data_IF_838160718992
#
_entry.id   IF_838160718992
#
_cell.length_a   1.000
_cell.length_b   1.000
_cell.length_c   1.000
_cell.angle_alpha   90.00
_cell.angle_beta   90.00
_cell.angle_gamma   90.00
#
_symmetry.space_group_name_H-M   'P 1'
#
loop_
_entity.id
_entity.type
_entity.pdbx_description
1 polymer ?
#
# COMPACT_ATOMS: atom_id res chain seq x y z
N UNK A 1 -11.61 -25.18 -2.23
CA UNK A 1 -10.81 -25.19 -3.43
C UNK A 1 -9.21 -23.91 -3.51
N UNK A 2 -10.23 -22.85 -3.10
CA UNK A 2 -9.34 -21.56 -3.09
C UNK A 2 -8.12 -21.24 -1.63
N UNK A 3 -8.68 -21.75 -0.42
CA UNK A 3 -8.32 -21.45 0.93
C UNK A 3 -7.13 -23.10 0.99
N UNK A 4 -7.54 -24.05 0.25
CA UNK A 4 -6.71 -25.21 -0.12
C UNK A 4 -5.37 -25.07 -0.65
N UNK A 5 -5.55 -24.27 -2.06
CA UNK A 5 -4.68 -23.65 -2.69
C UNK A 5 -3.57 -22.73 -1.84
N UNK A 6 -3.94 -22.14 -1.16
CA UNK A 6 -3.67 -21.14 -0.86
C UNK A 6 -2.72 -21.51 0.18
N UNK A 7 -3.12 -22.61 1.45
CA UNK A 7 -2.37 -23.51 2.40
C UNK A 7 -0.55 -23.71 1.29
N UNK A 8 -1.03 -24.26 1.00
CA UNK A 8 0.26 -24.89 -0.45
C UNK A 8 0.82 -23.69 -0.78
N UNK A 9 0.67 -22.56 -1.09
CA UNK A 9 1.00 -21.09 -1.25
C UNK A 9 1.90 -20.96 -0.18
N UNK A 10 1.43 -20.50 0.76
CA UNK A 10 1.74 -20.33 2.07
C UNK A 10 3.30 -20.96 2.95
N UNK A 11 3.59 -22.19 2.22
CA UNK A 11 4.63 -23.18 2.53
C UNK A 11 6.04 -22.19 2.67
N UNK A 12 6.44 -22.13 3.49
CA UNK A 12 8.21 -21.34 3.61
C UNK A 12 8.53 -21.58 2.80
N UNK A 13 9.84 -20.84 1.61
CA UNK A 13 10.32 -21.28 0.93
C UNK A 13 10.25 -21.09 -0.83
N UNK A 14 8.51 -20.95 -0.72
CA UNK A 14 8.15 -20.83 -2.30
C UNK A 14 7.27 -19.75 -2.23
N UNK A 15 7.05 -18.85 -1.08
CA UNK A 15 6.30 -17.62 -1.22
C UNK A 15 6.76 -16.88 -2.42
N UNK A 16 5.56 -16.26 -3.29
CA UNK A 16 5.99 -15.01 -3.57
C UNK A 16 5.43 -14.01 -2.75
N UNK A 17 5.05 -12.72 -3.88
CA UNK A 17 4.77 -11.04 -3.01
C UNK A 17 3.38 -11.31 -2.78
N UNK A 18 2.52 -12.01 -3.47
CA UNK A 18 1.29 -12.01 -3.14
C UNK A 18 0.72 -12.84 -1.54
N UNK A 19 1.57 -13.47 -1.21
CA UNK A 19 1.36 -14.15 -0.03
C UNK A 19 2.02 -13.45 1.38
N UNK A 20 2.88 -12.45 1.25
CA UNK A 20 3.37 -11.30 1.66
C UNK A 20 2.03 -9.95 1.48
N UNK A 21 1.42 -9.53 0.70
CA UNK A 21 0.31 -8.48 0.41
C UNK A 21 -0.97 -9.15 1.08
N UNK A 22 -1.39 -10.51 1.05
CA UNK A 22 -2.57 -11.58 1.68
C UNK A 22 -1.85 -11.15 3.33
N UNK A 23 -0.91 -11.46 3.97
CA UNK A 23 -0.67 -11.30 5.16
C UNK A 23 -0.55 -9.82 5.99
N UNK A 24 -0.16 -9.30 5.23
CA UNK A 24 -0.53 -7.55 5.24
C UNK A 24 -1.93 -7.39 5.39
N UNK A 25 -2.86 -7.41 4.37
CA UNK A 25 -4.02 -7.19 4.03
C UNK A 25 -4.93 -7.37 5.20
N UNK A 26 -4.42 -8.97 5.77
CA UNK A 26 -5.17 -9.70 7.07
C UNK A 26 -5.04 -9.17 7.99
N UNK A 27 -3.61 -9.06 8.57
CA UNK A 27 -2.97 -9.41 9.69
C UNK A 27 -2.58 -7.82 10.09
N UNK A 28 -2.50 -6.70 9.08
CA UNK A 28 -2.24 -5.23 9.60
C UNK A 28 -3.81 -4.44 9.08
N UNK A 29 -4.29 -4.40 8.17
CA UNK A 29 -5.35 -3.41 7.60
C UNK A 29 -6.69 -3.93 7.67
N UNK A 30 -7.27 -5.82 7.61
CA UNK A 30 -8.18 -6.02 8.43
C UNK A 30 -8.03 -6.57 9.60
N UNK A 31 -7.16 -6.98 10.39
CA UNK A 31 -6.77 -7.22 11.85
C UNK A 31 -6.73 -6.21 12.15
N UNK A 32 -6.44 -5.18 12.36
CA UNK A 32 -5.92 -3.99 13.33
C UNK A 32 -6.48 -3.34 12.93
N UNK A 33 -7.04 -3.08 11.75
CA UNK A 33 -7.48 -1.38 11.62
C UNK A 33 -8.92 -2.59 10.67
N UNK A 34 -10.00 -1.55 9.96
CA UNK A 34 -11.09 -1.77 9.23
C UNK A 34 -10.96 -1.26 8.10
N UNK A 35 -11.78 -1.31 6.76
CA UNK A 35 -11.75 -1.19 5.35
C UNK A 35 -12.28 0.44 5.46
N UNK A 36 -13.43 0.96 6.31
CA UNK A 36 -13.73 2.00 6.92
C UNK A 36 -13.27 2.61 7.73
N UNK A 37 -11.83 2.49 8.59
CA UNK A 37 -10.83 3.23 9.48
C UNK A 37 -10.02 3.71 8.88
N UNK A 38 -9.22 2.64 7.22
CA UNK A 38 -8.24 2.98 6.94
C UNK A 38 -8.07 2.53 5.22
N UNK A 39 -7.33 2.98 4.74
CA UNK A 39 -7.57 2.61 3.11
C UNK A 39 -5.80 2.31 2.74
N UNK A 40 -6.36 1.09 1.70
CA UNK A 40 -4.92 0.89 1.33
C UNK A 40 -4.22 0.96 0.12
N UNK A 41 -3.46 1.14 -0.35
CA UNK A 41 -2.64 1.60 -1.91
C UNK A 41 -1.94 0.80 -2.52
N UNK A 42 -2.12 0.14 -3.79
CA UNK A 42 -0.83 -0.95 -4.06
C UNK A 42 -0.30 -0.21 -5.65
N UNK A 43 0.67 -0.46 -5.43
CA UNK A 43 1.84 -0.19 -6.47
C UNK A 43 1.90 1.56 -6.58
N UNK A 44 1.75 1.83 -5.40
CA UNK A 44 1.63 3.67 -5.27
C UNK A 44 3.11 3.94 -5.63
N UNK A 45 2.82 5.35 -6.38
CA UNK A 45 4.78 5.89 -7.55
C UNK A 45 4.83 6.84 -5.57
N UNK A 46 6.36 6.55 -5.88
CA UNK A 46 7.03 7.81 -4.65
C UNK A 46 8.30 7.46 -5.22
N UNK A 47 8.60 9.01 -6.06
CA UNK A 47 9.85 9.20 -6.70
C UNK A 47 9.84 8.37 -8.12
N UNK A 48 11.53 7.63 -8.04
CA UNK A 48 11.85 6.61 -9.36
C UNK A 48 11.39 5.66 -8.94
N UNK A 49 10.69 5.41 -7.14
CA UNK A 49 9.79 3.51 -7.00
C UNK A 49 8.59 3.78 -7.34
N UNK A 50 8.27 2.53 -7.01
CA UNK A 50 6.67 1.83 -6.80
C UNK A 50 6.68 1.23 -5.38
N UNK A 51 5.66 1.81 -4.27
CA UNK A 51 5.54 1.11 -3.22
C UNK A 51 4.79 -0.02 -3.12
N UNK A 52 4.88 -1.39 -3.11
CA UNK A 52 3.57 -2.45 -3.21
C UNK A 52 3.14 -2.33 -2.29
N UNK A 53 2.59 -1.77 -1.31
CA UNK A 53 1.62 -1.25 -0.17
C UNK A 53 1.80 -0.17 0.68
N UNK A 54 1.17 0.50 0.39
CA UNK A 54 0.77 1.74 1.66
C UNK A 54 -0.45 1.18 2.38
N UNK A 55 -0.88 1.65 3.92
CA UNK A 55 -1.84 1.94 4.64
C UNK A 55 -1.68 3.34 5.30
N UNK A 56 -3.02 3.45 4.66
CA UNK A 56 -3.52 5.12 5.72
C UNK A 56 -4.05 4.84 6.29
N UNK A 57 -4.04 4.99 7.80
CA UNK A 57 -4.96 4.87 9.26
C UNK A 57 -3.99 6.14 10.14
N UNK A 58 -4.43 7.32 9.97
CA UNK A 58 -3.97 8.87 10.84
C UNK A 58 -2.26 8.84 10.37
N UNK A 59 -1.78 7.78 9.74
CA UNK A 59 -0.25 8.22 9.02
C UNK A 59 -0.46 7.83 8.03
N UNK A 60 0.41 7.34 6.79
CA UNK A 60 0.85 7.22 5.74
C UNK A 60 2.09 6.06 5.79
N UNK A 61 1.74 4.38 6.15
CA UNK A 61 3.32 3.53 6.48
C UNK A 61 2.78 2.56 4.94
N UNK A 62 4.46 2.82 4.63
CA UNK A 62 4.59 2.00 2.85
C UNK A 62 4.97 1.01 3.92
N UNK A 63 4.93 -0.57 3.51
CA UNK A 63 5.12 -1.90 3.33
C UNK A 63 5.79 -1.91 2.31
N UNK A 64 7.30 -2.13 2.13
CA UNK A 64 8.02 -2.73 1.18
C UNK A 64 8.03 -4.62 1.18
N UNK A 65 7.52 -5.05 0.25
CA UNK A 65 7.83 -6.76 0.19
C UNK A 65 9.00 -7.61 -0.45
N UNK A 66 9.99 -8.37 0.21
CA UNK A 66 10.82 -9.08 0.17
C UNK A 66 10.52 -10.10 0.22
N UNK A 67 9.81 -11.00 -0.57
CA UNK A 67 9.80 -12.26 -0.43
C UNK A 67 11.24 -12.94 -0.61
N UNK A 68 11.01 -14.45 -0.71
CA UNK A 68 11.53 -15.11 -0.44
C UNK A 68 13.13 -15.71 -1.63
N UNK A 69 12.77 -15.18 -3.04
CA UNK A 69 13.56 -15.16 -4.35
C UNK A 69 13.39 -13.38 -4.55
N UNK A 70 13.21 -12.89 -3.78
CA UNK A 70 13.54 -11.21 -4.09
C UNK A 70 15.25 -11.03 -3.74
N UNK A 71 15.78 -9.81 -4.65
CA UNK A 71 17.31 -9.57 -4.07
C UNK A 71 16.70 -7.72 -3.76
N UNK A 72 17.73 -8.15 -2.66
CA UNK A 72 18.07 -6.37 -1.77
C UNK A 72 19.04 -5.74 -2.57
N UNK A 73 19.20 -5.78 -3.91
CA UNK A 73 20.15 -4.56 -4.71
C UNK A 73 19.53 -3.28 -4.37
N UNK A 74 18.31 -3.16 -4.66
CA UNK A 74 17.45 -1.99 -5.02
C UNK A 74 17.40 -1.40 -3.70
N UNK A 75 16.80 -1.75 -2.80
CA UNK A 75 16.19 -1.90 -0.86
C UNK A 75 16.47 -0.55 -0.73
N UNK A 76 18.00 0.19 -0.72
CA UNK A 76 18.45 1.05 -0.09
C UNK A 76 17.65 2.18 -1.08
N UNK A 77 17.51 2.06 -2.05
CA UNK A 77 16.95 3.52 -2.95
C UNK A 77 15.58 3.53 -2.99
N UNK A 78 14.86 2.16 -3.02
CA UNK A 78 13.66 1.95 -2.68
C UNK A 78 13.09 2.71 -1.38
N UNK A 79 14.04 2.54 -0.44
CA UNK A 79 13.54 3.32 0.85
C UNK A 79 13.73 4.73 0.92
N UNK A 80 14.44 5.03 -0.33
CA UNK A 80 15.16 6.57 0.26
C UNK A 80 14.42 7.21 -0.46
N UNK A 81 13.77 6.51 -1.57
CA UNK A 81 12.51 7.06 -2.08
C UNK A 81 11.15 7.34 -1.53
N UNK A 82 10.86 6.13 -0.77
CA UNK A 82 9.71 6.33 0.21
C UNK A 82 9.72 7.32 1.50
N UNK A 83 10.84 7.26 1.92
CA UNK A 83 10.77 8.39 3.11
C UNK A 83 10.97 9.59 2.60
N UNK A 84 10.35 9.87 1.25
CA UNK A 84 10.76 11.41 0.77
C UNK A 84 8.58 11.42 0.90
N UNK A 85 7.90 10.84 0.58
CA UNK A 85 6.42 10.38 0.49
C UNK A 85 5.93 10.43 1.86
N UNK A 86 6.50 9.28 2.83
CA UNK A 86 5.79 8.86 3.35
C UNK A 86 6.56 8.98 4.96
N UNK A 87 5.35 8.88 5.91
CA UNK A 87 5.76 9.06 7.15
C UNK A 87 6.77 8.01 8.04
N UNK A 88 6.16 6.81 7.76
CA UNK A 88 6.52 5.40 8.34
C UNK A 88 7.08 4.69 7.02
N UNK A 89 8.32 3.83 7.05
CA UNK A 89 8.62 3.04 6.03
C UNK A 89 8.66 1.38 7.03
N UNK A 90 8.15 0.60 6.42
CA UNK A 90 8.30 -0.78 6.74
C UNK A 90 9.24 -1.56 5.86
N UNK A 91 9.54 -2.35 5.97
CA UNK A 91 10.22 -4.10 4.69
C UNK A 91 9.68 -4.82 5.33
N UNK A 92 8.72 -5.15 4.84
CA UNK A 92 8.35 -7.42 5.36
C UNK A 92 9.30 -8.30 4.95
N UNK A 93 9.36 -9.20 5.27
CA UNK A 93 10.22 -9.98 4.09
C UNK A 93 10.50 -11.81 5.06
N UNK A 94 11.09 -12.47 4.42
CA UNK A 94 11.28 -13.84 5.27
C UNK A 94 12.40 -13.55 6.03
N UNK A 95 12.99 -15.09 7.11
CA UNK A 95 13.47 -15.15 8.04
C UNK A 95 15.11 -14.74 7.15
N UNK A 96 15.34 -15.40 6.50
CA UNK A 96 16.98 -15.16 5.66
C UNK A 96 17.43 -13.73 4.77
N UNK A 97 16.04 -13.02 4.86
CA UNK A 97 16.51 -11.63 4.32
C UNK A 97 16.42 -10.91 5.44
N UNK A 98 16.03 -10.85 6.74
CA UNK A 98 16.27 -10.06 7.69
C UNK A 98 17.79 -9.58 8.31
N UNK A 99 18.50 -10.27 7.90
CA UNK A 99 20.24 -9.99 8.62
C UNK A 99 20.58 -8.55 7.48
N UNK A 100 20.28 -9.28 6.36
CA UNK A 100 21.06 -7.93 5.28
C UNK A 100 20.01 -7.16 5.08
N UNK A 101 18.43 -7.14 5.57
CA UNK A 101 17.81 -5.75 5.53
C UNK A 101 17.96 -4.85 6.23
N UNK A 102 18.55 -5.33 7.65
CA UNK A 102 19.11 -4.58 8.58
C UNK A 102 20.50 -3.90 8.87
N UNK A 103 21.39 -4.34 7.83
CA UNK A 103 22.51 -3.69 7.65
C UNK A 103 21.97 -2.83 6.13
N UNK A 104 21.38 -2.96 5.42
CA UNK A 104 21.16 -2.37 4.38
C UNK A 104 20.14 -0.95 4.17
N UNK A 105 19.39 -1.06 5.57
CA UNK A 105 18.16 -0.20 5.42
C UNK A 105 18.66 0.88 6.72
N UNK A 106 18.47 2.23 6.90
CA UNK A 106 18.21 3.13 8.17
C UNK A 106 17.65 3.06 9.68
N UNK A 107 18.34 2.98 10.38
CA UNK A 107 17.69 2.41 11.84
C UNK A 107 16.15 3.17 12.19
N UNK A 108 15.81 3.87 11.47
CA UNK A 108 14.65 4.91 11.59
C UNK A 108 13.57 3.63 10.64
N UNK A 109 13.71 3.09 9.45
CA UNK A 109 12.79 1.89 8.95
C UNK A 109 12.46 0.45 9.76
N UNK A 110 11.51 0.47 10.10
CA UNK A 110 11.00 -1.17 10.47
C UNK A 110 11.29 -2.13 9.77
N UNK A 111 11.50 -3.24 10.35
CA UNK A 111 11.70 -4.66 9.86
C UNK A 111 11.09 -5.65 9.78
N UNK A 112 10.27 -6.14 9.33
CA UNK A 112 8.96 -7.27 9.72
C UNK A 112 9.52 -8.76 9.31
N UNK A 113 9.15 -9.90 10.00
CA UNK A 113 9.00 -11.21 9.17
C UNK A 113 7.96 -11.74 9.18
N UNK A 114 7.77 -12.04 8.10
CA UNK A 114 6.53 -13.13 7.85
C UNK A 114 7.43 -14.76 8.40
N UNK A 115 7.07 -14.74 9.64
CA UNK A 115 7.12 -16.52 9.84
C UNK A 115 6.65 -17.75 9.17
N UNK A 116 7.10 -19.17 9.19
CA UNK A 116 6.75 -20.57 8.90
C UNK A 116 4.91 -20.34 9.16
N UNK A 117 4.62 -20.05 9.94
CA UNK A 117 3.24 -20.11 10.59
C UNK A 117 2.49 -19.14 10.33
N UNK A 118 2.79 -17.55 8.71
CA UNK A 118 1.96 -16.87 8.44
C UNK A 118 1.35 -16.24 9.47
N UNK A 119 2.32 -15.92 10.66
CA UNK A 119 2.45 -14.58 11.89
C UNK A 119 3.59 -13.38 10.75
N UNK A 120 3.12 -12.18 11.61
CA UNK A 120 3.94 -11.05 11.14
C UNK A 120 4.43 -11.07 12.85
N UNK A 121 5.84 -10.72 12.52
CA UNK A 121 6.53 -10.64 14.00
C UNK A 121 7.74 -9.11 13.30
N UNK A 122 7.33 -8.16 14.26
CA UNK A 122 7.60 -6.93 14.10
C UNK A 122 9.30 -7.56 14.95
N UNK A 123 10.76 -6.98 13.74
CA UNK A 123 11.92 -7.34 14.13
C UNK A 123 12.48 -5.95 14.96
N UNK A 124 12.24 -4.68 14.15
CA UNK A 124 12.44 -3.38 14.27
C UNK A 124 10.96 -2.45 14.23
N UNK A 125 10.82 -1.82 14.98
CA UNK A 125 9.76 -0.44 14.87
C UNK A 125 10.38 0.43 13.77
N UNK A 126 9.23 1.01 13.17
CA UNK A 126 9.06 1.88 11.93
C UNK A 126 9.29 3.04 12.83
N UNK A 127 10.32 3.96 12.86
CA UNK A 127 9.90 5.49 13.35
C UNK A 127 8.95 6.63 12.16
N UNK A 128 8.28 7.31 13.13
CA UNK A 128 7.09 8.13 12.27
C UNK A 128 7.96 9.16 12.25
N UNK A 129 8.19 9.56 11.16
CA UNK A 129 8.76 10.31 10.39
C UNK A 129 8.27 11.79 9.61
N UNK A 130 7.23 12.66 9.65
CA UNK A 130 6.98 13.22 8.33
C UNK A 130 7.72 14.25 8.21
N UNK A 131 8.52 15.27 8.88
CA UNK A 131 9.03 16.06 8.81
C UNK A 131 10.29 15.81 7.70
N UNK A 132 10.62 14.62 7.39
CA UNK A 132 11.50 14.66 6.12
C UNK A 132 11.10 14.31 5.25
N UNK A 133 9.68 14.15 4.79
CA UNK A 133 8.74 14.50 4.00
C UNK A 133 8.61 15.62 2.43
N UNK A 134 9.49 15.17 1.24
CA UNK A 134 9.90 16.35 0.34
C UNK A 134 8.52 16.68 -0.57
N UNK A 135 7.99 17.27 -0.11
CA UNK A 135 6.64 18.59 -0.87
C UNK A 135 6.26 18.28 -2.29
N UNK A 136 7.89 18.37 -3.14
CA UNK A 136 7.41 18.19 -4.64
C UNK A 136 7.77 16.55 -4.93
N UNK A 137 8.40 15.56 -3.94
CA UNK A 137 8.19 14.29 -4.27
C UNK A 137 6.52 13.93 -3.56
N UNK A 138 5.78 14.39 -2.74
CA UNK A 138 4.84 13.83 -2.72
C UNK A 138 3.65 14.64 -3.74
N UNK A 139 3.53 15.98 -4.28
CA UNK A 139 3.21 16.51 -5.72
C UNK A 139 3.24 15.35 -6.57
N UNK A 140 4.53 15.00 -7.17
CA UNK A 140 4.85 14.07 -8.14
C UNK A 140 4.18 12.59 -8.02
N UNK A 141 4.01 12.47 -6.81
CA UNK A 141 2.76 11.04 -6.57
C UNK A 141 1.63 11.29 -6.71
N UNK A 142 0.65 12.70 -6.70
CA UNK A 142 -0.16 12.86 -6.73
C UNK A 142 -1.36 13.00 -7.80
N UNK A 143 -2.10 12.39 -8.05
CA UNK A 143 -3.13 12.88 -9.02
C UNK A 143 -3.43 14.47 -9.01
N UNK A 144 -3.48 15.07 -10.27
CA UNK A 144 -4.16 16.92 -10.12
C UNK A 144 -5.06 16.78 -9.61
N UNK A 145 -5.93 16.25 -9.24
CA UNK A 145 -7.58 16.57 -8.46
C UNK A 145 -7.24 16.43 -7.14
N UNK A 146 -6.25 15.52 -6.55
CA UNK A 146 -5.75 15.12 -5.29
C UNK A 146 -4.98 16.35 -4.79
N UNK A 147 -4.00 16.73 -5.35
CA UNK A 147 -3.11 17.78 -5.30
C UNK A 147 -3.79 19.62 -5.18
N UNK A 148 -4.98 19.57 -6.39
CA UNK A 148 -5.43 20.89 -6.29
C UNK A 148 -6.17 20.74 -4.81
N UNK A 149 -7.00 19.55 -4.04
CA UNK A 149 -7.85 19.62 -3.17
C UNK A 149 -6.59 19.83 -1.79
N UNK A 150 -5.11 19.13 -1.88
CA UNK A 150 -5.08 19.68 -0.52
C UNK A 150 -3.84 20.62 -0.55
N UNK A 151 -4.12 22.06 -2.09
CA UNK A 151 -4.03 23.29 -1.51
C UNK A 151 -4.87 23.84 -1.23
N UNK A 152 -6.32 23.28 -1.82
CA UNK A 152 -7.46 24.33 -0.85
C UNK A 152 -7.55 24.27 0.04
N UNK A 153 -7.39 22.97 0.79
CA UNK A 153 -7.59 23.00 2.07
C UNK A 153 -6.56 23.18 3.14
N UNK A 154 -5.41 23.64 2.59
CA UNK A 154 -4.37 24.65 3.26
C UNK A 154 -4.64 25.89 3.14
N UNK A 155 -5.37 26.54 1.90
CA UNK A 155 -5.39 28.06 1.90
C UNK A 155 -5.01 28.15 0.97
N UNK A 156 -4.37 27.58 0.51
CA UNK A 156 -3.56 28.28 -0.87
C UNK A 156 -4.21 28.17 -1.92
N UNK A 157 -3.91 29.48 -2.30
CA UNK A 157 -5.03 29.95 -3.95
C UNK A 157 -4.09 29.65 -4.78
N UNK A 158 -4.65 28.46 -5.81
CA UNK A 158 -4.10 28.33 -7.17
C UNK A 158 -4.84 29.16 -7.99
N UNK A 159 -3.40 29.77 -8.58
CA UNK A 159 -3.60 30.82 -9.71
C UNK A 159 -4.20 30.45 -11.02
N UNK A 160 -4.51 31.12 -12.06
CA UNK A 160 -5.41 30.51 -13.16
C UNK A 160 -4.33 30.56 -13.95
N UNK A 161 -3.36 29.56 -14.46
CA UNK A 161 -2.43 29.45 -15.38
C UNK A 161 -2.79 29.18 -16.72
N UNK A 162 -2.29 29.21 -18.21
CA UNK A 162 -1.91 27.97 -19.32
C UNK A 162 -1.72 26.16 -18.62
N UNK A 163 -2.33 25.37 -19.16
CA UNK A 163 -1.83 24.10 -19.14
C UNK A 163 -0.67 23.97 -19.03
N UNK A 164 -0.10 24.42 -19.97
CA UNK A 164 1.60 24.47 -20.38
C UNK A 164 2.24 24.82 -19.27
N UNK A 165 2.02 25.42 -17.92
CA UNK A 165 2.34 25.78 -17.14
C UNK A 165 1.54 25.81 -15.95
N UNK A 166 0.72 24.97 -15.78
CA UNK A 166 0.06 24.20 -14.43
C UNK A 166 1.16 23.78 -13.47
N UNK A 167 1.86 22.44 -14.43
CA UNK A 167 2.22 21.62 -13.58
C UNK A 167 3.45 22.53 -12.42
N UNK A 168 4.51 23.13 -12.99
CA UNK A 168 4.92 23.94 -12.99
C UNK A 168 5.13 25.05 -11.60
N UNK A 169 3.71 25.41 -11.55
CA UNK A 169 3.56 26.34 -10.95
C UNK A 169 3.03 25.20 -9.54
N UNK A 170 1.91 24.42 -10.35
CA UNK A 170 1.69 23.64 -9.09
C UNK A 170 2.95 22.91 -7.89
N UNK A 171 4.03 22.73 -8.79
CA UNK A 171 5.12 22.36 -8.21
C UNK A 171 6.18 23.10 -6.97
N UNK A 172 5.89 24.50 -7.46
CA UNK A 172 6.08 25.71 -7.24
C UNK A 172 5.68 25.91 -5.43
N UNK A 173 4.04 25.77 -5.22
CA UNK A 173 3.08 26.04 -4.33
C UNK A 173 3.86 24.52 -3.64
N UNK A 174 3.63 23.87 -3.99
CA UNK A 174 4.13 22.19 -3.38
C UNK A 174 5.51 22.75 -2.16
N UNK A 175 6.22 23.13 -3.28
CA UNK A 175 8.01 23.00 -2.45
C UNK A 175 7.95 24.39 -1.64
N UNK A 176 6.44 25.12 -1.21
CA UNK A 176 6.99 25.96 0.29
C UNK A 176 5.55 25.46 1.09
N UNK A 177 5.32 24.17 1.18
CA UNK A 177 4.02 23.62 2.07
C UNK A 177 5.19 23.28 3.13
N UNK A 178 4.42 22.85 4.43
CA UNK A 178 5.08 22.20 5.30
C UNK A 178 4.85 20.86 5.61
N UNK A 179 6.18 20.10 5.30
CA UNK A 179 6.48 18.77 5.45
C UNK A 179 4.71 18.14 6.26
N UNK A 180 4.93 18.59 7.60
CA UNK A 180 3.89 17.63 8.46
C UNK A 180 2.62 18.02 7.79
N UNK A 181 2.41 19.05 8.19
CA UNK A 181 0.74 19.56 7.55
C UNK A 181 0.34 18.88 6.11
N UNK A 182 1.77 18.65 5.12
CA UNK A 182 0.95 18.25 4.07
C UNK A 182 0.89 16.55 4.08
N UNK A 183 1.60 16.36 5.09
CA UNK A 183 1.48 14.63 5.46
C UNK A 183 0.23 14.33 5.79
N UNK A 184 -0.60 15.33 7.12
CA UNK A 184 -1.98 15.07 7.07
C UNK A 184 -2.80 15.38 6.83
N UNK A 185 -2.78 16.30 5.27
CA UNK A 185 -3.73 16.65 4.80
C UNK A 185 -3.42 15.67 3.28
N UNK A 186 -2.29 15.07 3.20
CA UNK A 186 -1.84 13.81 1.74
C UNK A 186 -2.54 12.88 2.29
N UNK A 187 -2.91 12.20 3.78
CA UNK A 187 -3.20 10.86 4.56
C UNK A 187 -4.91 11.22 4.12
N UNK A 188 -5.17 12.66 4.50
CA UNK A 188 -6.74 13.08 4.11
C UNK A 188 -7.09 12.41 3.25
N UNK A 189 -6.72 13.03 2.47
CA UNK A 189 -7.62 13.44 0.90
C UNK A 189 -7.13 12.21 0.16
N UNK A 190 -6.23 11.27 0.06
CA UNK A 190 -5.93 10.12 -0.42
C UNK A 190 -7.23 9.10 0.48
N UNK A 191 -7.18 9.30 1.66
CA UNK A 191 -8.93 7.74 2.52
C UNK A 191 -9.49 8.33 1.78
N UNK A 192 -9.99 9.69 1.53
CA UNK A 192 -11.16 10.02 0.70
C UNK A 192 -11.29 10.11 -0.37
N UNK A 193 -10.65 9.92 -1.42
CA UNK A 193 -10.72 10.10 -2.76
C UNK A 193 -10.34 7.93 -3.25
N UNK A 194 -9.63 7.87 -2.28
CA UNK A 194 -9.34 6.28 -2.58
C UNK A 194 -9.92 5.37 -1.61
N UNK A 195 -10.97 5.24 -1.10
CA UNK A 195 -12.01 4.63 -0.38
C UNK A 195 -12.38 3.52 -0.61
N UNK A 196 -12.04 2.74 0.78
CA UNK A 196 -12.11 1.18 -0.13
C UNK A 196 -13.33 0.31 1.09
N UNK A 197 -14.25 1.31 1.77
CA UNK A 197 -15.21 1.22 2.74
C UNK A 197 -16.45 0.51 1.81
N UNK A 198 -16.94 0.72 0.57
CA UNK A 198 -17.30 0.30 -0.07
C UNK A 198 -17.38 -1.31 -0.39
N UNK A 199 -15.97 -1.87 -0.63
CA UNK A 199 -15.58 -3.22 -0.41
C UNK A 199 -15.71 -3.93 0.36
N UNK A 200 -15.78 -3.68 1.69
CA UNK A 200 -16.41 -4.11 2.74
C UNK A 200 -16.89 -5.56 2.60
N UNK A 201 -18.32 -5.15 2.22
CA UNK A 201 -19.31 -6.25 2.36
C UNK A 201 -19.00 -7.59 1.08
N UNK A 202 -17.96 -6.86 -0.05
CA UNK A 202 -17.88 -8.09 -1.26
C UNK A 202 -16.58 -8.68 -0.55
N UNK A 203 -15.37 -7.79 0.07
CA UNK A 203 -14.42 -8.84 0.99
C UNK A 203 -14.14 -9.33 1.62
N UNK A 204 -15.18 -9.49 2.36
CA UNK A 204 -16.00 -10.31 3.74
C UNK A 204 -16.53 -11.80 3.69
N UNK A 205 -17.33 -11.29 1.91
CA UNK A 205 -17.82 -12.34 1.15
C UNK A 205 -17.04 -13.34 0.90
N UNK A 206 -15.85 -13.10 0.52
CA UNK A 206 -14.51 -13.47 -0.18
C UNK A 206 -13.74 -14.70 0.90
N UNK A 207 -13.26 -16.00 -0.23
CA UNK A 207 -12.61 -16.65 0.80
C UNK A 207 -11.19 -15.76 1.50
N UNK A 208 -10.51 -16.21 2.49
CA UNK A 208 -9.37 -15.89 3.05
C UNK A 208 -8.23 -15.33 1.61
N UNK A 209 -8.25 -16.38 1.35
CA UNK A 209 -7.07 -16.37 -0.58
C UNK A 209 -7.23 -15.26 -0.98
N UNK A 210 -8.47 -14.57 -1.61
CA UNK A 210 -9.11 -14.35 -2.62
C UNK A 210 -9.18 -12.26 -2.06
N UNK A 211 -8.95 -12.07 -0.75
CA UNK A 211 -9.38 -10.77 -0.33
C UNK A 211 -8.46 -9.98 -0.62
N UNK A 212 -7.17 -10.53 -0.52
CA UNK A 212 -5.74 -9.27 -1.26
C UNK A 212 -5.76 -9.09 -2.16
N UNK A 213 -6.28 -10.08 -3.29
CA UNK A 213 -6.21 -10.09 -4.79
C UNK A 213 -7.96 -8.58 -4.89
N UNK A 214 -9.01 -9.29 -4.56
CA UNK A 214 -9.82 -8.29 -4.22
C UNK A 214 -9.67 -6.57 -4.20
N UNK A 215 -8.77 -6.23 -3.00
CA UNK A 215 -8.59 -5.18 -2.88
C UNK A 215 -7.57 -4.33 -3.70
N UNK A 216 -7.10 -5.25 -4.56
CA UNK A 216 -5.59 -4.61 -5.68
C UNK A 216 -5.70 -4.71 -6.91
N UNK A 217 -7.17 -5.08 -7.16
CA UNK A 217 -7.96 -5.38 -8.62
C UNK A 217 -9.27 -4.11 -8.60
N UNK A 218 -9.36 -3.29 -9.00
CA UNK A 218 -10.65 -3.21 -9.05
C UNK A 218 -11.68 -3.27 -9.88
N UNK A 219 -13.18 -3.90 -9.55
CA UNK A 219 -14.00 -4.74 -9.80
C UNK A 219 -15.19 -4.02 -9.72
N UNK A 220 -15.96 -4.01 -10.72
CA UNK A 220 -17.18 -2.92 -10.89
C UNK A 220 -18.13 -3.62 -9.83
N UNK A 221 -19.21 -2.77 -8.78
CA UNK A 221 -19.90 -3.51 -7.96
C UNK A 221 -20.63 -4.08 -8.73
N UNK A 222 -21.59 -4.02 -10.25
CA UNK A 222 -22.00 -5.01 -10.51
C UNK A 222 -21.82 -6.80 -11.13
N UNK A 223 -20.79 -6.38 -10.96
CA UNK A 223 -19.94 -7.60 -11.52
C UNK A 223 -19.80 -8.53 -9.64
N UNK A 224 -19.74 -7.59 -8.83
CA UNK A 224 -19.49 -8.27 -7.44
C UNK A 224 -20.52 -9.90 -7.20
N UNK A 225 -21.90 -10.02 -7.38
CA UNK A 225 -22.70 -10.92 -7.18
C UNK A 225 -22.16 -12.23 -8.16
N UNK A 226 -21.44 -11.73 -9.22
CA UNK A 226 -20.74 -12.86 -9.92
C UNK A 226 -19.93 -13.41 -9.71
N UNK A 227 -19.04 -12.62 -9.07
CA UNK A 227 -17.75 -13.04 -8.56
C UNK A 227 -18.16 -14.18 -7.68
N UNK A 228 -18.72 -13.86 -6.78
CA UNK A 228 -19.43 -14.97 -5.39
C UNK A 228 -20.03 -15.59 -5.94
N UNK A 229 -20.84 -16.04 -7.15
CA UNK A 229 -21.32 -17.25 -7.52
C UNK A 229 -20.23 -17.89 -8.61
N UNK A 230 -19.99 -17.23 -9.11
CA UNK A 230 -18.50 -18.05 -9.96
C UNK A 230 -17.73 -18.87 -8.47
N UNK A 231 -17.72 -18.13 -7.15
CA UNK A 231 -16.34 -18.26 -6.44
C UNK A 231 -17.08 -20.02 -5.69
N UNK A 232 -18.45 -19.67 -5.53
CA UNK A 232 -19.46 -20.42 -5.01
C UNK A 232 -19.72 -21.70 -5.82
N UNK A 233 -19.34 -21.89 -6.73
CA UNK A 233 -20.16 -22.49 -7.69
C UNK A 233 -18.74 -23.94 -7.63
N UNK A 234 -19.32 -25.48 -7.11
CA UNK A 234 -18.31 -26.39 -6.81
C UNK A 234 -17.77 -26.64 -8.05
N UNK A 235 -15.99 -27.03 -8.12
CA UNK A 235 -15.30 -26.92 -9.17
C UNK A 235 -15.35 -28.22 -10.40
N UNK A 236 -16.41 -29.05 -10.30
CA UNK A 236 -16.81 -30.19 -10.91
C UNK A 236 -17.89 -29.55 -12.23
N UNK A 237 -18.58 -28.93 -11.56
CA UNK A 237 -19.36 -27.85 -12.69
C UNK A 237 -18.57 -26.71 -13.16
N UNK A 238 -17.51 -25.96 -12.59
CA UNK A 238 -16.11 -25.46 -13.32
C UNK A 238 -15.89 -25.30 -14.55
N UNK A 239 -15.35 -27.17 -14.00
CA UNK A 239 -14.78 -27.53 -15.24
C UNK A 239 -15.50 -27.57 -16.57
N UNK A 240 -17.24 -27.81 -16.35
CA UNK A 240 -17.66 -27.58 -17.68
C UNK A 240 -18.10 -26.23 -18.49
N UNK A 241 -17.31 -24.99 -17.55
CA UNK A 241 -17.30 -23.65 -18.29
C UNK A 241 -16.28 -24.29 -19.46
N UNK A 242 -17.06 -24.05 -21.04
CA UNK A 242 -16.18 -23.79 -22.13
C UNK A 242 -16.22 -22.05 -22.93
#
# INVERSE_FOLDING_TARGET
>A
VFDQAFEILKVAGQRDEYIYRAAISQKILMGTHSLRTASMLNEFRAGSSKADLVILNGTATVYEIKSERDSLARLANQVDNYKRVFAKVNVIASKDHIEGIIETVPKDVGVMCLSKRFRITTVREAAERPERICPVTVFESLRMAESNTILQTMGVVVPEVPNTQRHATMRDLFSRLDPVELHIEMVRTLKRTRDLSSLSDFVNRLPKSLQAAALSISVRRSDHPKLIDAIETPLQTAMTWS
#
